data_IF_248274385824
#
_entry.id   IF_248274385824
#
_cell.length_a   1.000
_cell.length_b   1.000
_cell.length_c   1.000
_cell.angle_alpha   90.00
_cell.angle_beta   90.00
_cell.angle_gamma   90.00
#
_symmetry.space_group_name_H-M   'P 1'
#
loop_
_entity.id
_entity.type
_entity.pdbx_description
1 polymer ?
#
# COMPACT_ATOMS: atom_id res chain seq x y z
N UNK A 1 5.29 18.22 19.10
CA UNK A 1 6.34 17.26 19.10
C UNK A 1 6.83 16.74 17.92
N UNK A 2 7.85 17.59 18.15
CA UNK A 2 8.63 16.45 16.36
C UNK A 2 9.10 15.07 16.74
N UNK A 3 8.02 13.93 16.04
CA UNK A 3 7.92 12.34 15.69
C UNK A 3 9.03 12.13 15.04
N UNK A 4 9.70 10.95 15.13
CA UNK A 4 11.21 10.02 14.50
C UNK A 4 10.68 8.88 13.57
N UNK A 5 10.88 8.71 12.52
CA UNK A 5 10.68 7.29 12.19
C UNK A 5 11.85 6.80 12.70
N UNK A 6 11.44 5.53 13.45
CA UNK A 6 12.64 4.91 13.56
C UNK A 6 13.46 3.92 12.49
N UNK A 7 14.43 4.14 11.89
CA UNK A 7 15.35 3.61 10.72
C UNK A 7 15.14 4.43 10.00
N UNK A 8 14.42 5.81 9.47
CA UNK A 8 14.79 6.63 7.80
C UNK A 8 15.63 7.75 8.42
N UNK A 9 16.32 7.89 7.23
CA UNK A 9 17.09 9.29 7.33
C UNK A 9 16.48 10.68 7.26
N UNK A 10 15.16 10.43 6.99
CA UNK A 10 14.66 11.53 7.07
C UNK A 10 13.58 11.98 7.86
N UNK A 11 13.64 13.55 7.97
CA UNK A 11 12.72 14.68 8.90
C UNK A 11 11.14 14.64 8.68
N UNK A 12 10.61 14.57 9.69
CA UNK A 12 8.91 14.47 9.22
C UNK A 12 8.50 16.34 9.30
N UNK A 13 7.64 16.52 8.44
CA UNK A 13 7.01 17.47 8.36
C UNK A 13 7.10 18.14 9.95
N UNK A 14 7.01 19.60 9.79
CA UNK A 14 6.98 20.82 10.61
C UNK A 14 4.95 20.35 11.03
N UNK A 15 4.84 20.26 12.34
CA UNK A 15 3.27 20.20 12.82
C UNK A 15 2.62 20.97 12.49
N UNK A 16 2.78 22.28 12.16
CA UNK A 16 2.37 23.75 11.47
C UNK A 16 1.85 23.07 10.15
N UNK A 17 2.31 22.06 9.24
CA UNK A 17 2.48 22.30 8.37
C UNK A 17 1.59 21.40 7.44
N UNK A 18 1.13 19.48 8.51
CA UNK A 18 0.82 18.79 8.36
C UNK A 18 -0.35 18.93 7.77
N UNK A 19 -1.57 19.37 8.40
CA UNK A 19 -2.55 19.83 7.92
C UNK A 19 -2.99 20.25 6.27
N UNK A 20 -1.84 21.14 6.04
CA UNK A 20 -1.52 21.74 4.56
C UNK A 20 -1.08 20.64 3.45
N UNK A 21 0.21 19.91 4.09
CA UNK A 21 0.34 19.00 3.09
C UNK A 21 -0.67 17.99 3.18
N UNK A 22 -1.80 17.57 4.08
CA UNK A 22 -2.18 16.30 3.71
C UNK A 22 -3.82 17.26 2.80
N UNK A 23 -3.87 17.91 2.63
CA UNK A 23 -4.86 18.42 1.97
C UNK A 23 -4.53 19.24 0.70
N UNK A 24 -2.95 19.32 0.56
CA UNK A 24 -2.55 18.99 -0.74
C UNK A 24 -2.37 17.47 -1.58
N UNK A 25 -1.90 16.61 -0.55
CA UNK A 25 -1.70 14.89 -0.92
C UNK A 25 -3.21 14.65 -1.49
N UNK A 26 -4.35 15.38 -0.76
CA UNK A 26 -5.91 14.59 -1.38
C UNK A 26 -6.04 14.64 -2.21
N UNK A 27 -5.90 16.26 -2.34
CA UNK A 27 -6.26 17.06 -3.89
C UNK A 27 -5.44 16.65 -5.15
N UNK A 28 -4.30 16.23 -4.77
CA UNK A 28 -3.15 15.60 -5.58
C UNK A 28 -3.77 14.02 -6.06
N UNK A 29 -4.02 13.34 -5.25
CA UNK A 29 -4.89 12.27 -5.41
C UNK A 29 -6.36 12.38 -6.07
N UNK A 30 -6.54 12.97 -5.59
CA UNK A 30 -8.42 13.23 -6.45
C UNK A 30 -8.23 13.88 -7.60
N UNK A 31 -7.35 14.62 -7.97
CA UNK A 31 -7.04 15.15 -9.30
C UNK A 31 -6.27 14.32 -10.17
N UNK A 32 -5.77 13.14 -9.94
CA UNK A 32 -4.67 12.83 -10.55
C UNK A 32 -5.20 11.46 -11.73
N UNK A 33 -4.72 11.70 -13.35
CA UNK A 33 -5.33 11.19 -14.40
C UNK A 33 -4.04 9.86 -14.30
N UNK A 34 -2.99 9.31 -13.62
CA UNK A 34 -2.32 8.20 -13.53
C UNK A 34 -3.31 7.11 -13.32
N UNK A 35 -2.32 6.30 -13.36
CA UNK A 35 -2.72 4.60 -13.46
C UNK A 35 -3.17 4.94 -11.66
N UNK A 36 -3.66 3.47 -11.43
CA UNK A 36 -4.60 3.89 -10.44
C UNK A 36 -3.66 3.21 -9.02
N UNK A 37 -2.74 2.32 -9.44
CA UNK A 37 -1.66 1.74 -8.96
C UNK A 37 -0.61 2.55 -8.67
N UNK A 38 -0.27 3.47 -9.69
CA UNK A 38 0.82 4.54 -9.40
C UNK A 38 0.31 5.41 -8.56
N UNK A 39 -0.66 6.33 -8.76
CA UNK A 39 -1.41 6.98 -7.81
C UNK A 39 -1.17 7.02 -6.09
N UNK A 40 -2.14 5.13 -5.98
CA UNK A 40 -2.34 4.91 -4.45
C UNK A 40 -0.64 4.86 -3.97
N UNK A 41 0.42 4.03 -5.23
CA UNK A 41 1.73 4.34 -4.58
C UNK A 41 2.19 5.44 -3.94
N UNK A 42 2.08 6.39 -5.18
CA UNK A 42 2.65 7.72 -4.57
C UNK A 42 1.89 7.86 -3.51
N UNK A 43 0.50 8.35 -3.29
CA UNK A 43 -0.41 8.76 -2.15
C UNK A 43 0.52 8.01 -1.00
N UNK A 44 0.55 6.60 -0.84
CA UNK A 44 1.33 5.97 -0.04
C UNK A 44 2.56 6.38 0.65
N UNK A 45 3.95 6.80 -0.25
CA UNK A 45 5.08 7.24 -0.30
C UNK A 45 4.94 8.72 0.64
N UNK A 46 3.94 9.18 0.28
CA UNK A 46 3.74 10.84 0.37
C UNK A 46 3.44 10.71 1.48
N UNK A 47 2.36 10.12 2.00
CA UNK A 47 1.95 10.33 3.21
C UNK A 47 2.67 9.85 4.21
N UNK A 48 3.92 8.95 4.38
CA UNK A 48 4.83 7.90 5.40
C UNK A 48 5.69 9.43 5.43
N UNK A 49 6.20 9.87 4.43
CA UNK A 49 6.67 10.93 4.60
C UNK A 49 6.20 12.09 4.78
N UNK A 50 5.14 12.61 4.86
CA UNK A 50 4.82 13.74 6.03
C UNK A 50 4.48 13.43 7.44
N UNK A 51 4.01 12.36 7.36
CA UNK A 51 4.22 11.63 8.91
C UNK A 51 3.18 12.33 10.33
N UNK A 52 2.05 12.17 9.76
CA UNK A 52 1.33 13.34 10.25
C UNK A 52 0.55 12.83 12.05
N UNK A 53 1.13 11.63 12.37
CA UNK A 53 0.99 10.80 13.51
C UNK A 53 1.53 10.54 13.77
N UNK A 54 1.64 10.66 15.80
CA UNK A 54 2.57 10.32 16.70
C UNK A 54 2.96 9.22 16.43
N UNK A 55 2.57 8.25 16.34
CA UNK A 55 2.74 6.94 16.34
C UNK A 55 1.71 6.46 15.36
N UNK A 56 1.66 5.28 14.57
CA UNK A 56 0.65 4.18 13.61
C UNK A 56 0.71 4.45 11.96
N UNK A 57 1.65 5.92 11.97
CA UNK A 57 1.84 6.05 10.31
C UNK A 57 1.89 4.48 9.77
N UNK A 58 2.96 4.12 9.96
CA UNK A 58 3.26 3.12 8.99
C UNK A 58 2.38 1.59 9.08
N UNK A 59 1.06 1.43 9.84
CA UNK A 59 -0.36 1.15 10.35
C UNK A 59 -1.55 1.90 9.04
N UNK A 60 -1.37 2.78 9.39
CA UNK A 60 -2.47 3.73 8.63
C UNK A 60 -2.45 3.93 7.31
N UNK A 61 -0.83 4.08 6.73
CA UNK A 61 -0.81 4.14 5.67
C UNK A 61 -1.02 2.87 4.54
N UNK A 62 -0.48 1.79 4.85
CA UNK A 62 -1.23 0.44 4.83
C UNK A 62 -2.92 0.45 5.02
N UNK A 63 -3.07 0.64 5.46
CA UNK A 63 -5.04 0.84 5.35
C UNK A 63 -5.58 1.67 4.57
N UNK A 64 -4.66 2.82 4.61
CA UNK A 64 -5.21 3.73 2.98
C UNK A 64 -4.80 3.05 1.99
N UNK A 65 -3.88 2.58 1.91
CA UNK A 65 -3.04 1.75 0.52
C UNK A 65 -4.06 0.63 0.29
N UNK A 66 -4.82 -0.31 0.96
CA UNK A 66 -5.87 -0.90 1.09
C UNK A 66 -6.86 -0.50 0.97
N UNK A 67 -7.44 0.31 1.40
CA UNK A 67 -8.78 1.17 1.11
C UNK A 67 -9.23 1.67 -0.17
N UNK A 68 -8.04 2.50 -0.46
CA UNK A 68 -7.91 3.33 -1.98
C UNK A 68 -8.09 1.39 -3.15
N UNK A 69 -7.31 0.63 -2.46
CA UNK A 69 -7.29 -0.32 -3.64
C UNK A 69 -8.99 -0.85 -3.67
N UNK A 70 -9.44 -1.47 -2.62
CA UNK A 70 -11.02 -1.77 -2.15
C UNK A 70 -11.68 -0.65 -3.26
N UNK A 71 -11.67 0.53 -3.04
CA UNK A 71 -12.12 1.40 -3.53
C UNK A 71 -12.06 0.85 -5.21
N UNK A 72 -10.95 1.16 -5.68
CA UNK A 72 -11.00 0.93 -7.41
C UNK A 72 -10.98 -0.41 -7.19
N UNK A 73 -11.94 -1.08 -6.49
CA UNK A 73 -12.35 -2.51 -6.79
C UNK A 73 -10.79 -3.89 -7.02
N UNK A 74 -9.94 -3.18 -6.73
CA UNK A 74 -8.66 -4.52 -6.37
C UNK A 74 -9.03 -4.97 -5.50
N UNK A 75 -8.25 -5.92 -4.99
CA UNK A 75 -8.15 -6.72 -4.00
C UNK A 75 -7.22 -6.14 -2.60
N UNK A 76 -7.16 -5.90 -1.62
CA UNK A 76 -6.73 -5.59 -0.04
C UNK A 76 -5.35 -7.04 -0.62
N UNK A 77 -4.21 -6.24 -0.12
CA UNK A 77 -2.58 -6.99 0.18
C UNK A 77 -2.17 -6.66 1.41
N UNK A 78 -1.90 -8.05 1.80
CA UNK A 78 -1.17 -7.63 2.69
C UNK A 78 0.27 -7.99 2.47
N UNK A 79 0.95 -6.58 2.69
CA UNK A 79 2.14 -6.01 2.65
C UNK A 79 2.69 -6.37 4.03
N UNK A 80 3.12 -8.13 3.70
CA UNK A 80 3.69 -9.18 4.70
C UNK A 80 5.19 -8.14 5.60
N UNK A 81 5.02 -8.07 6.68
CA UNK A 81 6.42 -7.79 7.26
C UNK A 81 7.62 -8.84 7.04
N UNK A 82 7.97 -9.90 6.35
CA UNK A 82 8.37 -10.90 6.23
C UNK A 82 9.63 -9.95 4.76
N UNK A 83 8.81 -9.12 4.18
CA UNK A 83 9.68 -8.63 2.64
C UNK A 83 10.12 -7.16 3.35
N UNK A 84 9.89 -6.70 4.89
CA UNK A 84 10.00 -5.61 5.73
C UNK A 84 11.29 -4.69 5.08
N UNK A 85 12.57 -5.08 4.59
CA UNK A 85 13.43 -4.76 3.80
C UNK A 85 13.23 -3.85 2.81
N UNK A 86 12.21 -4.96 1.92
CA UNK A 86 12.23 -4.61 0.72
C UNK A 86 11.17 -3.00 0.64
N UNK A 87 10.04 -3.19 0.93
CA UNK A 87 8.98 -2.21 1.56
C UNK A 87 9.95 -1.18 2.34
N UNK A 88 10.93 -1.01 3.03
CA UNK A 88 11.71 0.22 3.68
C UNK A 88 12.59 0.35 2.61
N UNK A 89 13.29 -0.27 1.50
CA UNK A 89 13.92 0.31 0.09
C UNK A 89 13.21 0.98 -0.37
N UNK A 90 12.15 0.79 -0.80
CA UNK A 90 10.77 1.42 -1.85
C UNK A 90 10.89 2.95 -1.27
N UNK A 91 10.77 3.31 0.35
CA UNK A 91 11.40 4.83 1.01
C UNK A 91 12.38 5.33 0.70
N UNK A 92 13.57 4.34 0.67
CA UNK A 92 15.06 5.07 0.41
C UNK A 92 15.37 5.49 -1.30
N UNK A 93 14.87 4.57 -1.91
CA UNK A 93 14.96 5.32 -3.00
C UNK A 93 14.22 6.10 -3.55
N UNK A 94 12.68 6.44 -2.95
CA UNK A 94 11.60 7.22 -3.04
C UNK A 94 12.29 8.30 -2.51
N UNK A 95 12.88 8.49 -1.61
CA UNK A 95 13.64 9.81 -0.97
C UNK A 95 14.70 10.25 -1.73
N UNK A 96 15.60 9.31 -2.08
CA UNK A 96 16.60 9.62 -2.27
C UNK A 96 16.68 10.39 -4.05
N UNK A 97 15.66 9.71 -4.88
CA UNK A 97 15.53 9.55 -6.46
C UNK A 97 14.30 9.80 -7.02
N UNK A 98 13.11 10.29 -5.99
CA UNK A 98 11.76 10.29 -6.46
C UNK A 98 11.36 9.13 -7.37
N UNK A 99 11.80 7.87 -7.18
CA UNK A 99 11.77 6.78 -7.50
C UNK A 99 10.47 5.80 -7.08
N UNK A 100 9.29 5.70 -7.49
CA UNK A 100 8.22 5.60 -7.05
C UNK A 100 7.70 4.01 -7.48
N UNK A 101 8.71 3.59 -8.59
CA UNK A 101 8.54 2.31 -9.76
C UNK A 101 8.79 0.99 -8.52
N UNK A 102 9.73 0.99 -7.62
CA UNK A 102 9.74 0.19 -6.39
C UNK A 102 8.49 -0.61 -5.94
N UNK A 103 8.04 0.94 -5.22
CA UNK A 103 6.76 0.47 -4.56
C UNK A 103 5.61 0.29 -5.69
N UNK A 104 5.28 0.46 -6.82
CA UNK A 104 4.38 0.17 -7.41
C UNK A 104 4.85 -1.52 -8.13
N UNK A 105 5.60 -1.82 -8.31
CA UNK A 105 6.22 -2.86 -8.37
C UNK A 105 5.73 -4.16 -6.93
N UNK A 106 6.09 -3.40 -6.36
CA UNK A 106 6.07 -3.98 -4.77
C UNK A 106 4.33 -4.19 -4.64
N UNK A 107 3.35 -3.09 -4.76
CA UNK A 107 1.64 -3.38 -5.10
C UNK A 107 1.69 -4.50 -5.76
N UNK A 108 2.24 -4.18 -7.39
CA UNK A 108 1.74 -5.32 -8.10
C UNK A 108 2.35 -6.53 -8.20
N UNK A 109 3.28 -6.92 -7.54
CA UNK A 109 3.28 -8.21 -7.11
C UNK A 109 2.88 -8.95 -5.91
N UNK A 110 2.80 -8.41 -4.95
CA UNK A 110 1.48 -8.59 -4.11
C UNK A 110 0.13 -8.43 -4.39
N UNK A 111 -0.44 -8.09 -5.64
CA UNK A 111 -1.67 -8.22 -6.29
C UNK A 111 -1.53 -9.39 -6.70
N UNK A 112 -0.44 -9.89 -7.57
CA UNK A 112 -0.50 -10.94 -8.38
C UNK A 112 -0.53 -12.49 -7.65
N UNK A 113 0.44 -12.25 -6.40
CA UNK A 113 0.36 -13.29 -5.35
C UNK A 113 -1.34 -13.72 -5.17
N UNK A 114 -1.86 -12.52 -4.19
CA UNK A 114 -2.79 -12.65 -3.92
C UNK A 114 -4.27 -13.45 -5.12
N UNK A 115 -4.23 -12.47 -6.28
CA UNK A 115 -4.68 -13.20 -6.99
C UNK A 115 -4.86 -14.34 -7.47
N UNK A 116 -3.55 -15.06 -7.90
CA UNK A 116 -2.91 -16.50 -8.35
C UNK A 116 -3.90 -17.30 -7.19
N UNK A 117 -3.40 -16.85 -5.71
CA UNK A 117 -3.79 -17.67 -4.73
C UNK A 117 -5.44 -17.57 -4.85
N UNK A 118 -6.70 -16.82 -4.87
CA UNK A 118 -7.63 -16.55 -5.19
C UNK A 118 -8.30 -17.50 -6.34
N UNK A 119 -7.25 -17.97 -7.41
CA UNK A 119 -7.76 -18.16 -8.74
C UNK A 119 -7.47 -19.85 -8.27
N UNK A 120 -6.34 -20.56 -7.34
CA UNK A 120 -6.08 -21.44 -7.19
C UNK A 120 -7.55 -22.15 -6.68
N UNK A 121 -7.65 -21.32 -5.20
CA UNK A 121 -8.96 -21.65 -4.33
C UNK A 121 -10.28 -21.78 -5.15
N UNK A 122 -10.23 -21.00 -6.35
CA UNK A 122 -11.16 -20.91 -6.96
C UNK A 122 -11.81 -22.48 -7.50
N UNK A 123 -10.51 -22.41 -8.49
CA UNK A 123 -10.15 -23.61 -9.61
C UNK A 123 -10.48 -24.77 -8.53
N UNK A 124 -9.95 -25.36 -7.38
CA UNK A 124 -10.07 -26.59 -6.53
C UNK A 124 -11.52 -26.75 -5.99
N UNK A 125 -12.03 -25.45 -5.56
CA UNK A 125 -13.93 -25.54 -5.20
C UNK A 125 -14.76 -25.92 -6.61
N UNK A 126 -14.34 -25.76 -7.89
CA UNK A 126 -15.01 -25.47 -8.44
C UNK A 126 -15.17 -27.59 -9.30
N UNK A 127 -13.22 -28.17 -9.10
CA UNK A 127 -13.49 -29.12 -9.10
C UNK A 127 -13.96 -29.95 -8.21
N UNK A 128 -14.31 -29.67 -6.76
CA UNK A 128 -14.85 -30.38 -5.73
C UNK A 128 -16.29 -30.77 -5.94
N UNK A 129 -16.96 -29.66 -6.75
CA UNK A 129 -18.44 -28.94 -6.85
C UNK A 129 -18.63 -30.57 -7.63
N UNK A 130 -17.95 -30.02 -8.65
CA UNK A 130 -17.91 -31.12 -10.18
C UNK A 130 -18.26 -32.23 -10.24
N UNK A 131 -17.33 -33.01 -9.04
CA UNK A 131 -17.29 -34.21 -8.79
C UNK A 131 -17.58 -34.73 -7.32
N UNK A 132 -18.46 -34.07 -6.97
CA UNK A 132 -19.25 -33.90 -5.73
C UNK A 132 -18.54 -34.79 -4.61
N UNK A 133 -17.26 -34.13 -4.34
CA UNK A 133 -16.22 -34.64 -3.57
C UNK A 133 -16.75 -34.09 -1.81
N UNK A 134 -17.22 -33.53 -1.73
CA UNK A 134 -18.07 -32.40 -0.70
C UNK A 134 -19.41 -32.81 -0.71
N UNK A 135 -19.63 -34.23 -0.37
CA UNK A 135 -20.68 -34.57 0.49
C UNK A 135 -20.62 -34.70 1.63
N UNK A 136 -20.42 -33.77 2.33
CA UNK A 136 -20.76 -33.73 3.91
C UNK A 136 -21.97 -33.20 4.73
N UNK A 137 -22.65 -34.42 4.90
CA UNK A 137 -24.10 -34.59 5.49
C UNK A 137 -24.51 -33.21 6.50
#
# INVERSE_FOLDING_TARGET
MQVSILGAKHKPVSPFLIESKIKQLLDEYNNSNENVIVKIAKFHLDFESIHPFIDGNGRTGRLLLNHQLMQNNLQPTDIHYTNRAKYYQCFDEFHLDNDISSMVDLIVNYLIIQLNYQIDIKSQKAYDEKYNIISFR
#
